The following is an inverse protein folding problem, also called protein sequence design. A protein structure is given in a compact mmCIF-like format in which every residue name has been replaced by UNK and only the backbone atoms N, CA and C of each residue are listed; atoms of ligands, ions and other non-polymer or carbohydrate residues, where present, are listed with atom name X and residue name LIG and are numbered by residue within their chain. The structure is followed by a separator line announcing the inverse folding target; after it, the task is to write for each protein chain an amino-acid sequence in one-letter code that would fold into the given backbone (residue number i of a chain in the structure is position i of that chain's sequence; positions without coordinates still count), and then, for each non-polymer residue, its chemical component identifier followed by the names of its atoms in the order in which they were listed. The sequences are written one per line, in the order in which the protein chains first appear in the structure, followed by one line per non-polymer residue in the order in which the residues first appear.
data_IF_292206629215
#
_entry.id   IF_292206629215
#
_cell.length_a   1.000
_cell.length_b   1.000
_cell.length_c   1.000
_cell.angle_alpha   90.00
_cell.angle_beta   90.00
_cell.angle_gamma   90.00
#
_symmetry.space_group_name_H-M   'P 1'
#
loop_
_entity.id
_entity.type
_entity.pdbx_description
1 polymer ?
#
# COMPACT_ATOMS: atom_id res chain seq x y z
N UNK A 1 -11.34 -42.88 18.84
CA UNK A 1 -11.81 -41.71 17.73
C UNK A 1 -11.41 -40.56 17.89
N UNK A 2 -10.02 -40.50 16.38
CA UNK A 2 -9.19 -39.03 16.56
C UNK A 2 -10.53 -38.03 15.42
N UNK A 3 -10.59 -37.07 15.87
CA UNK A 3 -11.50 -36.35 14.94
C UNK A 3 -10.56 -35.83 13.42
N UNK A 4 -11.17 -35.94 12.68
CA UNK A 4 -10.03 -35.48 11.16
C UNK A 4 -10.23 -34.44 11.30
N UNK A 5 -9.64 -33.25 11.04
CA UNK A 5 -9.59 -32.06 10.76
C UNK A 5 -9.65 -32.18 8.90
N UNK A 6 -11.30 -32.08 9.00
CA UNK A 6 -11.22 -31.91 7.20
C UNK A 6 -11.32 -30.43 7.30
N UNK A 7 -10.20 -30.17 6.16
CA UNK A 7 -9.79 -28.65 5.87
C UNK A 7 -11.49 -29.09 4.93
N UNK A 8 -12.12 -27.74 5.04
CA UNK A 8 -13.23 -27.26 3.91
C UNK A 8 -12.98 -27.51 2.65
N UNK A 9 -13.27 -28.39 1.86
CA UNK A 9 -13.51 -28.92 0.88
C UNK A 9 -13.37 -27.48 -0.77
N UNK A 10 -12.95 -26.57 -0.97
CA UNK A 10 -12.75 -25.74 -1.35
C UNK A 10 -11.78 -26.11 -2.66
N UNK A 11 -12.15 -26.08 -3.97
CA UNK A 11 -11.50 -26.51 -5.22
C UNK A 11 -10.17 -25.77 -4.78
N UNK A 12 -8.99 -26.14 -6.04
CA UNK A 12 -8.00 -25.36 -5.70
C UNK A 12 -8.40 -23.72 -6.46
N UNK A 13 -9.25 -23.90 -7.72
CA UNK A 13 -9.71 -23.14 -8.72
C UNK A 13 -10.19 -22.01 -7.83
N UNK A 14 -11.40 -22.46 -6.55
CA UNK A 14 -12.21 -21.17 -6.23
C UNK A 14 -11.04 -20.52 -5.21
N UNK A 15 -10.05 -21.58 -4.21
CA UNK A 15 -8.93 -20.74 -3.50
C UNK A 15 -8.04 -19.43 -4.56
N UNK A 16 -7.96 -19.86 -5.84
CA UNK A 16 -6.97 -19.43 -6.72
C UNK A 16 -8.10 -17.94 -7.18
N UNK A 17 -8.57 -18.14 -7.06
CA UNK A 17 -9.95 -16.87 -7.50
C UNK A 17 -9.79 -16.31 -6.52
N UNK A 18 -10.47 -16.44 -5.05
CA UNK A 18 -10.22 -15.60 -4.24
C UNK A 18 -8.94 -14.80 -3.95
N UNK A 19 -7.80 -15.80 -4.09
CA UNK A 19 -6.38 -14.82 -3.76
C UNK A 19 -5.65 -14.04 -5.02
N UNK A 20 -6.58 -14.08 -6.15
CA UNK A 20 -6.86 -13.48 -7.52
C UNK A 20 -7.13 -12.39 -7.43
N UNK A 21 -8.45 -12.04 -6.68
CA UNK A 21 -9.37 -10.97 -6.20
C UNK A 21 -8.92 -10.47 -5.07
N UNK A 22 -7.86 -10.79 -3.95
CA UNK A 22 -7.55 -9.98 -2.87
C UNK A 22 -6.58 -9.81 -3.53
N UNK A 23 -5.40 -10.01 -4.29
CA UNK A 23 -3.79 -9.13 -5.45
C UNK A 23 -4.72 -8.29 -5.74
N UNK A 24 -6.07 -8.10 -6.91
CA UNK A 24 -6.32 -6.98 -7.40
C UNK A 24 -6.62 -6.23 -6.82
N UNK A 25 -7.48 -6.35 -5.22
CA UNK A 25 -7.82 -5.72 -4.41
C UNK A 25 -6.40 -4.85 -3.70
N UNK A 26 -5.64 -5.56 -3.54
CA UNK A 26 -4.53 -4.79 -2.57
C UNK A 26 -3.69 -3.96 -4.13
N UNK A 27 -3.32 -3.95 -5.00
CA UNK A 27 -2.74 -3.38 -6.29
C UNK A 27 -3.70 -2.05 -6.08
N UNK A 28 -5.12 -2.11 -5.97
CA UNK A 28 -6.16 -1.44 -6.30
C UNK A 28 -5.56 -0.22 -4.75
N UNK A 29 -5.35 -0.75 -3.52
CA UNK A 29 -5.20 0.19 -2.49
C UNK A 29 -3.92 0.98 -2.88
N UNK A 30 -2.65 0.08 -3.11
CA UNK A 30 -1.24 0.66 -3.05
C UNK A 30 -1.40 1.58 -4.51
N UNK A 31 -2.18 1.56 -5.87
CA UNK A 31 -2.48 2.76 -6.39
C UNK A 31 -3.09 3.92 -5.95
N UNK A 32 -3.89 3.70 -5.45
CA UNK A 32 -4.68 4.66 -4.41
C UNK A 32 -3.84 5.35 -3.40
N UNK A 33 -3.18 4.52 -2.24
CA UNK A 33 -1.73 5.72 -1.71
C UNK A 33 -0.99 6.11 -2.73
N UNK A 34 -0.79 5.29 -3.37
CA UNK A 34 0.65 6.35 -4.14
C UNK A 34 0.33 7.84 -4.61
N UNK A 35 -0.92 7.19 -5.29
CA UNK A 35 -1.88 8.95 -5.90
C UNK A 35 -1.78 9.73 -4.85
N UNK A 36 -2.00 9.59 -3.69
CA UNK A 36 -2.31 10.44 -2.48
C UNK A 36 -0.82 10.82 -1.57
N UNK A 37 -0.52 9.92 -1.96
CA UNK A 37 1.40 10.18 -1.37
C UNK A 37 1.98 10.67 -2.69
N UNK A 38 1.39 11.07 -3.82
CA UNK A 38 2.50 12.34 -4.90
C UNK A 38 1.71 13.11 -4.52
N UNK A 39 0.52 13.54 -4.45
CA UNK A 39 -0.39 14.46 -4.14
C UNK A 39 -0.05 15.07 -3.04
N UNK A 40 -0.26 14.79 -1.98
CA UNK A 40 0.78 14.87 -0.57
C UNK A 40 2.07 15.41 -0.56
N UNK A 41 3.20 14.97 -2.03
CA UNK A 41 4.71 15.19 -1.51
C UNK A 41 4.49 16.50 -2.39
N UNK A 42 3.61 17.01 -3.70
CA UNK A 42 3.28 18.04 -4.35
C UNK A 42 2.92 19.45 -3.52
N UNK A 43 1.79 19.49 -2.15
CA UNK A 43 1.40 20.45 -1.45
C UNK A 43 2.94 20.32 -0.57
N UNK A 44 3.64 19.72 0.02
CA UNK A 44 4.69 19.74 0.64
C UNK A 44 5.73 20.24 0.22
N UNK A 45 5.70 20.55 -1.30
CA UNK A 45 7.31 21.05 -2.32
C UNK A 45 6.41 22.61 -2.32
N UNK A 46 5.35 22.93 -2.93
CA UNK A 46 5.00 23.98 -2.80
C UNK A 46 5.16 25.20 -1.06
N UNK A 47 4.24 24.57 -0.19
CA UNK A 47 4.87 25.30 1.12
C UNK A 47 6.26 25.28 0.95
N UNK A 48 7.19 24.44 0.86
CA UNK A 48 8.67 24.49 1.13
C UNK A 48 8.85 25.40 0.26
N UNK A 49 8.57 25.98 -0.98
CA UNK A 49 8.99 27.00 -2.13
C UNK A 49 8.57 28.51 -1.65
N UNK A 50 7.39 28.70 -0.94
CA UNK A 50 6.87 29.85 0.22
C UNK A 50 7.26 29.86 0.98
N UNK A 51 7.65 28.67 2.03
CA UNK A 51 8.65 29.45 3.37
C UNK A 51 10.05 29.49 2.62
N UNK A 52 10.42 29.32 1.48
CA UNK A 52 11.87 30.01 0.85
C UNK A 52 12.45 31.64 1.34
N UNK A 53 13.24 32.02 1.71
CA UNK A 53 13.49 33.54 1.99
C UNK A 53 12.81 34.15 0.83
N UNK A 54 11.99 34.49 0.59
CA UNK A 54 11.91 36.14 -0.24
C UNK A 54 12.76 37.24 0.41
N UNK A 55 13.93 37.65 -0.44
CA UNK A 55 14.94 39.02 0.31
C UNK A 55 14.25 39.90 0.90
N UNK A 56 13.22 40.10 0.71
CA UNK A 56 11.76 41.07 1.24
C UNK A 56 10.63 40.77 1.62
N UNK A 57 10.50 41.11 3.24
CA UNK A 57 9.35 40.98 3.56
C UNK A 57 9.72 40.63 5.44
N UNK A 58 9.81 41.70 5.97
CA UNK A 58 9.64 41.10 7.37
C UNK A 58 7.90 41.41 8.02
N UNK A 59 7.15 41.52 7.16
CA UNK A 59 6.24 41.51 7.63
C UNK A 59 4.77 40.46 7.42
N UNK A 60 5.73 39.31 6.85
CA UNK A 60 5.04 38.22 7.08
C UNK A 60 4.60 36.87 7.81
N UNK A 61 5.19 37.15 9.25
CA UNK A 61 5.12 36.10 10.12
C UNK A 61 3.91 35.26 10.43
N UNK A 62 2.98 35.70 10.98
CA UNK A 62 1.75 35.08 10.69
C UNK A 62 1.67 34.01 9.54
N UNK A 63 1.66 34.27 8.54
CA UNK A 63 1.70 33.95 6.95
C UNK A 63 2.38 32.09 7.25
N UNK A 64 3.84 32.97 7.68
CA UNK A 64 5.01 31.89 7.28
C UNK A 64 5.06 30.70 8.96
N UNK A 65 4.07 31.44 9.82
CA UNK A 65 3.60 30.47 10.87
C UNK A 65 2.49 29.16 10.55
N UNK A 66 1.94 29.72 9.80
CA UNK A 66 0.08 29.06 9.25
C UNK A 66 1.12 28.04 8.17
N UNK A 67 1.78 28.52 7.19
CA UNK A 67 2.34 27.34 6.55
C UNK A 67 3.11 26.64 6.65
N UNK A 68 4.05 26.76 7.82
CA UNK A 68 4.79 25.77 8.71
C UNK A 68 4.13 25.02 9.58
N UNK A 69 2.96 25.05 10.11
CA UNK A 69 1.74 24.38 10.86
C UNK A 69 0.91 23.67 10.02
N UNK A 70 0.92 23.86 8.56
CA UNK A 70 0.26 22.93 7.65
C UNK A 70 1.21 21.81 6.68
N UNK A 71 3.07 22.72 6.89
CA UNK A 71 4.01 21.58 6.68
C UNK A 71 3.97 20.58 7.21
N UNK A 72 3.83 21.27 8.73
CA UNK A 72 4.29 19.84 9.42
C UNK A 72 2.66 18.64 9.40
N UNK A 73 2.23 19.39 9.63
CA UNK A 73 0.56 18.28 9.38
C UNK A 73 0.64 17.33 7.87
N UNK A 74 1.06 18.13 7.02
CA UNK A 74 1.46 17.47 5.81
C UNK A 74 2.37 16.25 6.09
N UNK A 75 3.27 16.39 6.82
CA UNK A 75 4.64 15.08 6.57
C UNK A 75 3.96 14.34 7.89
N UNK A 76 3.14 14.66 8.41
CA UNK A 76 2.92 13.77 9.25
C UNK A 76 1.09 12.76 8.29
N UNK A 77 0.72 13.31 7.50
CA UNK A 77 0.16 12.53 6.54
C UNK A 77 0.64 11.95 5.89
N UNK A 78 2.00 12.35 5.05
CA UNK A 78 2.80 11.55 4.25
C UNK A 78 3.81 10.34 5.25
N UNK A 79 3.61 10.33 6.23
CA UNK A 79 4.37 9.06 7.05
C UNK A 79 3.08 8.49 7.55
N UNK A 80 2.10 8.79 7.54
CA UNK A 80 0.98 7.80 8.06
C UNK A 80 0.83 6.97 6.16
N UNK A 81 0.51 7.52 4.76
CA UNK A 81 0.40 7.22 4.12
C UNK A 81 1.67 5.85 3.32
N UNK A 82 3.16 5.94 4.12
CA UNK A 82 4.11 5.32 3.67
C UNK A 82 4.00 4.40 4.21
N UNK A 83 3.12 4.50 5.83
CA UNK A 83 2.77 3.14 6.69
C UNK A 83 2.17 1.80 6.11
N UNK A 84 0.66 3.16 5.56
CA UNK A 84 -0.07 1.71 4.87
C UNK A 84 0.73 0.91 3.82
N UNK A 85 0.88 1.90 2.78
CA UNK A 85 1.74 1.65 1.68
C UNK A 85 2.71 0.27 1.89
N UNK A 86 3.45 0.49 2.82
CA UNK A 86 4.15 -0.61 3.71
C UNK A 86 3.44 -1.96 3.55
N UNK A 87 2.31 -1.84 4.59
CA UNK A 87 1.80 -2.59 4.75
C UNK A 87 0.72 -3.28 3.95
N UNK A 88 0.56 -2.47 2.72
CA UNK A 88 -0.33 -3.25 1.66
C UNK A 88 0.27 -3.61 0.50
N UNK A 89 2.00 -3.54 0.70
CA UNK A 89 3.07 -4.36 -0.22
C UNK A 89 3.10 -5.56 0.66
N UNK A 90 3.25 -5.80 1.76
CA UNK A 90 3.01 -6.93 2.77
C UNK A 90 2.07 -8.02 2.70
N UNK A 91 0.75 -7.45 2.33
CA UNK A 91 -0.06 -8.08 2.76
C UNK A 91 -0.11 -8.58 0.45
N UNK A 92 0.14 -7.91 -0.16
CA UNK A 92 0.64 -7.98 -1.76
C UNK A 92 1.05 -9.55 -1.52
N UNK A 93 2.82 -8.86 -0.97
CA UNK A 93 3.74 -10.50 -0.96
C UNK A 93 3.36 -11.82 -0.83
N UNK A 94 1.91 -11.88 0.23
CA UNK A 94 2.04 -12.63 1.06
C UNK A 94 1.00 -13.49 0.13
N UNK A 95 -0.05 -12.96 -0.44
CA UNK A 95 -0.97 -12.85 -1.27
C UNK A 95 -0.19 -14.23 -2.48
N UNK A 96 0.86 -13.57 -2.89
CA UNK A 96 1.96 -13.78 -4.58
C UNK A 96 2.24 -15.01 -4.08
N UNK A 97 2.50 -15.21 -2.76
CA UNK A 97 3.46 -16.48 -2.08
C UNK A 97 2.58 -17.73 -2.19
N UNK A 98 1.12 -17.29 -1.70
CA UNK A 98 0.04 -17.95 -1.20
C UNK A 98 -0.35 -18.67 -3.34
N UNK A 99 -0.68 -17.80 -4.27
CA UNK A 99 -0.73 -18.23 -5.55
C UNK A 99 0.75 -18.73 -6.02
N UNK A 100 1.46 -18.60 -5.81
CA UNK A 100 2.71 -19.34 -6.52
C UNK A 100 2.20 -21.12 -5.62
N UNK A 101 2.67 -21.05 -4.17
CA UNK A 101 2.09 -22.52 -3.54
C UNK A 101 1.07 -23.30 -4.27
N UNK A 102 -0.03 -22.46 -4.64
CA UNK A 102 -0.95 -23.49 -4.96
C UNK A 102 -0.83 -23.86 -7.03
N UNK A 103 0.11 -23.15 -7.54
CA UNK A 103 0.55 -22.92 -8.79
C UNK A 103 1.40 -24.33 -8.64
N UNK A 104 2.08 -24.68 -7.27
CA UNK A 104 3.09 -25.49 -7.58
C UNK A 104 2.57 -27.18 -7.17
N UNK A 105 1.42 -26.62 -6.60
CA UNK A 105 0.30 -28.33 -6.67
C UNK A 105 -0.43 -28.94 -7.52
N UNK A 106 -0.50 -27.84 -8.58
CA UNK A 106 -0.80 -28.23 -9.72
C UNK A 106 0.00 -28.71 -10.87
N UNK A 107 0.78 -29.32 -10.34
CA UNK A 107 1.50 -29.98 -11.67
C UNK A 107 1.16 -31.22 -12.08
N UNK A 108 0.67 -31.53 -13.00
CA UNK A 108 -0.52 -32.86 -13.18
C UNK A 108 0.99 -33.77 -13.16
N UNK A 109 0.78 -34.88 -12.68
CA UNK A 109 1.46 -36.10 -12.37
C UNK A 109 2.11 -36.56 -13.87
N UNK A 110 3.38 -36.59 -14.03
CA UNK A 110 4.10 -37.16 -15.70
C UNK A 110 3.56 -38.77 -14.81
N UNK A 111 3.16 -39.38 -15.91
CA UNK A 111 2.79 -40.50 -16.06
C UNK A 111 4.47 -41.47 -15.85
N UNK A 112 4.14 -41.58 -14.84
CA UNK A 112 5.53 -42.85 -14.86
C UNK A 112 5.17 -44.24 -15.14
N UNK A 113 5.55 -44.46 -15.74
CA UNK A 113 5.79 -46.36 -16.77
C UNK A 113 5.00 -46.51 -17.45
#
# INVERSE_FOLDING_TARGET
MKPTDEKPGWSSTDETLLLTRARTACFNEITILSCQSRETSTKIQELCKKLQPQSELIFLMDEDASDMVQLTKLKEEKSKISVQLRKAYQKLGSIEKALSELQVTVQPGEPGS
#
